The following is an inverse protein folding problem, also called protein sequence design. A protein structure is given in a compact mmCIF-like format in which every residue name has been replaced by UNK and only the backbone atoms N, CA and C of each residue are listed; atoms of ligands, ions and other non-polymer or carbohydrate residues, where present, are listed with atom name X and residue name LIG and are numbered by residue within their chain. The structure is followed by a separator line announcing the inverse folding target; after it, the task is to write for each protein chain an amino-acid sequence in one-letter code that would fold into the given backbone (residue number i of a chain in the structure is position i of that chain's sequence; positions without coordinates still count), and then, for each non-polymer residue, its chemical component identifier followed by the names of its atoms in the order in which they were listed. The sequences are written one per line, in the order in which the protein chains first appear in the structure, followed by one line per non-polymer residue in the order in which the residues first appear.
data_IF_780050398437
#
_entry.id   IF_780050398437
#
_cell.length_a   1.000
_cell.length_b   1.000
_cell.length_c   1.000
_cell.angle_alpha   90.00
_cell.angle_beta   90.00
_cell.angle_gamma   90.00
#
_symmetry.space_group_name_H-M   'P 1'
#
loop_
_entity.id
_entity.type
_entity.pdbx_description
1 polymer ?
#
# COMPACT_ATOMS: atom_id res chain seq x y z
N UNK A 1 26.40 1.67 -75.99
CA UNK A 1 26.56 0.35 -75.13
C UNK A 1 27.08 1.10 -74.19
N UNK A 2 26.67 1.81 -73.09
CA UNK A 2 27.66 2.42 -71.88
C UNK A 2 27.25 1.96 -70.89
N UNK A 3 28.16 0.70 -70.23
CA UNK A 3 27.31 0.17 -68.80
C UNK A 3 27.38 1.56 -67.31
N UNK A 4 26.10 1.82 -66.95
CA UNK A 4 26.14 2.73 -65.96
C UNK A 4 26.66 1.58 -64.54
N UNK A 5 27.37 2.33 -64.15
CA UNK A 5 28.23 2.00 -63.13
C UNK A 5 27.17 2.24 -61.84
N UNK A 6 26.47 1.44 -61.23
CA UNK A 6 25.45 1.34 -59.96
C UNK A 6 26.23 1.86 -58.86
N UNK A 7 26.15 2.77 -58.10
CA UNK A 7 27.11 3.07 -56.62
C UNK A 7 26.65 2.06 -56.08
N UNK A 8 27.56 1.30 -55.08
CA UNK A 8 27.71 0.75 -54.20
C UNK A 8 27.16 1.39 -52.87
N UNK A 9 25.73 0.74 -52.40
CA UNK A 9 25.30 1.73 -50.99
C UNK A 9 26.00 0.71 -50.51
N UNK A 10 26.95 0.72 -49.48
CA UNK A 10 27.92 0.48 -48.18
C UNK A 10 26.74 0.61 -47.37
N UNK A 11 25.85 -0.31 -47.02
CA UNK A 11 25.35 -0.30 -45.53
C UNK A 11 26.83 -0.46 -44.50
N UNK A 12 27.10 0.57 -43.74
CA UNK A 12 27.73 0.61 -42.51
C UNK A 12 26.48 0.00 -41.88
N UNK A 13 26.65 -1.25 -41.37
CA UNK A 13 26.46 -1.63 -39.98
C UNK A 13 27.17 -1.63 -38.79
N UNK A 14 26.18 -0.85 -38.11
CA UNK A 14 26.62 -0.48 -36.89
C UNK A 14 27.81 -1.38 -35.78
N UNK A 15 28.63 -1.64 -36.15
CA UNK A 15 29.61 -2.43 -35.35
C UNK A 15 30.20 -1.20 -34.24
N UNK A 16 29.13 -0.90 -33.25
CA UNK A 16 29.90 -0.23 -32.37
C UNK A 16 29.84 -0.61 -31.17
N UNK A 17 31.10 -1.13 -30.82
CA UNK A 17 31.38 -1.86 -29.38
C UNK A 17 31.38 -0.48 -28.58
N UNK A 18 30.40 -0.12 -27.25
CA UNK A 18 30.38 1.39 -26.72
C UNK A 18 31.83 1.29 -25.91
N UNK A 19 32.43 2.24 -26.07
CA UNK A 19 33.53 2.47 -25.55
C UNK A 19 33.76 2.01 -24.15
N UNK A 20 34.63 1.49 -23.24
CA UNK A 20 34.76 1.59 -22.05
C UNK A 20 34.85 3.00 -21.27
N UNK A 21 34.87 3.92 -21.59
CA UNK A 21 35.37 5.17 -21.23
C UNK A 21 33.75 5.84 -21.23
N UNK A 22 32.89 5.31 -22.31
CA UNK A 22 31.23 5.67 -22.24
C UNK A 22 30.34 4.45 -21.16
N UNK A 23 30.95 3.32 -20.85
CA UNK A 23 30.50 2.87 -19.86
C UNK A 23 30.36 2.79 -18.81
N UNK A 24 31.48 3.64 -17.82
CA UNK A 24 31.44 4.13 -16.90
C UNK A 24 30.24 5.31 -16.09
N UNK A 25 30.36 6.01 -16.84
CA UNK A 25 29.40 7.50 -16.37
C UNK A 25 27.54 6.30 -16.48
N UNK A 26 27.86 5.53 -18.05
CA UNK A 26 26.33 4.89 -17.92
C UNK A 26 26.05 3.70 -16.57
N UNK A 27 27.20 2.69 -16.28
CA UNK A 27 26.55 2.19 -15.04
C UNK A 27 26.59 3.26 -13.85
N UNK A 28 27.53 4.54 -13.75
CA UNK A 28 27.15 5.13 -12.43
C UNK A 28 25.79 5.93 -12.05
N UNK A 29 24.81 6.23 -13.62
CA UNK A 29 23.91 6.90 -13.88
C UNK A 29 22.78 5.47 -13.43
N UNK A 30 23.04 4.39 -13.61
CA UNK A 30 22.41 3.58 -14.06
C UNK A 30 22.24 2.84 -12.07
N UNK A 31 23.35 2.46 -11.49
CA UNK A 31 23.54 2.54 -9.75
C UNK A 31 22.64 3.70 -9.08
N UNK A 32 23.11 5.11 -9.64
CA UNK A 32 22.29 6.39 -8.97
C UNK A 32 20.63 6.21 -9.05
N UNK A 33 20.42 5.58 -10.29
CA UNK A 33 18.82 5.58 -10.31
C UNK A 33 18.31 4.33 -9.91
N UNK A 34 18.76 3.12 -10.04
CA UNK A 34 18.71 2.20 -8.41
C UNK A 34 18.86 2.55 -7.03
N UNK A 35 19.56 3.23 -6.69
CA UNK A 35 19.33 3.68 -5.33
C UNK A 35 18.42 4.62 -5.28
N UNK A 36 17.54 5.65 -6.19
CA UNK A 36 17.11 6.79 -5.58
C UNK A 36 15.61 5.87 -5.93
N UNK A 37 15.67 4.82 -6.68
CA UNK A 37 13.95 3.96 -6.35
C UNK A 37 14.18 3.34 -5.40
N UNK A 38 15.34 2.54 -4.91
CA UNK A 38 15.10 1.67 -3.64
C UNK A 38 15.17 2.72 -2.45
N UNK A 39 15.62 4.26 -2.71
CA UNK A 39 15.42 5.17 -1.22
C UNK A 39 13.93 5.46 -1.26
N UNK A 40 13.33 5.76 -2.45
CA UNK A 40 11.52 5.94 -2.82
C UNK A 40 11.22 4.82 -2.04
N UNK A 41 11.27 3.67 -1.94
CA UNK A 41 10.90 2.28 -2.27
C UNK A 41 11.01 2.16 -0.49
N UNK A 42 11.73 2.50 0.02
CA UNK A 42 11.96 2.05 1.45
C UNK A 42 11.70 3.18 2.56
N UNK A 43 11.41 4.46 1.50
CA UNK A 43 11.03 5.23 2.65
C UNK A 43 9.31 5.23 2.52
N UNK A 44 8.77 4.66 1.82
CA UNK A 44 7.68 4.34 1.54
C UNK A 44 6.63 2.93 2.31
N UNK A 45 7.97 2.16 2.25
CA UNK A 45 7.46 0.85 2.83
C UNK A 45 8.14 0.62 4.36
N UNK A 46 8.62 1.50 5.31
CA UNK A 46 9.73 1.50 5.78
C UNK A 46 9.03 1.26 7.58
N UNK A 47 7.77 0.59 7.43
CA UNK A 47 7.10 -0.08 8.28
C UNK A 47 7.44 -1.91 9.07
N UNK A 48 8.28 -2.12 9.60
CA UNK A 48 8.58 -3.17 10.17
C UNK A 48 6.96 -4.40 10.78
N UNK A 49 6.92 -5.61 10.65
CA UNK A 49 6.53 -6.22 11.35
C UNK A 49 6.74 -6.39 13.03
N UNK A 50 6.39 -5.38 13.57
CA UNK A 50 7.19 -5.67 14.65
C UNK A 50 5.94 -4.53 15.84
N UNK A 51 5.26 -4.87 16.97
CA UNK A 51 4.15 -4.72 17.36
C UNK A 51 4.81 -2.98 18.01
N UNK A 52 5.47 -2.74 18.05
CA UNK A 52 5.89 -0.88 18.72
C UNK A 52 6.55 -0.25 17.67
N UNK A 53 6.64 -0.92 16.49
CA UNK A 53 6.69 0.30 15.35
C UNK A 53 5.67 0.57 14.86
N UNK A 54 4.29 -0.88 14.91
CA UNK A 54 2.95 -0.64 14.05
C UNK A 54 2.15 0.60 15.03
N UNK A 55 2.27 0.14 16.46
CA UNK A 55 1.48 1.01 16.98
C UNK A 55 2.18 2.45 16.90
N UNK A 56 3.30 2.79 17.17
CA UNK A 56 3.67 4.27 16.17
C UNK A 56 3.10 4.54 15.44
N UNK A 57 3.63 3.51 13.96
CA UNK A 57 3.05 4.26 12.67
C UNK A 57 1.62 4.53 12.77
N UNK A 58 0.20 3.86 13.53
CA UNK A 58 -0.85 4.13 13.86
C UNK A 58 -0.80 5.38 14.45
N UNK A 59 -0.41 5.71 15.33
CA UNK A 59 -0.51 6.62 16.12
C UNK A 59 -0.38 8.06 15.33
N UNK A 60 0.78 7.94 14.89
CA UNK A 60 1.21 8.81 14.36
C UNK A 60 0.00 9.68 13.24
N UNK A 61 -0.23 8.34 12.48
CA UNK A 61 -1.32 8.61 11.36
C UNK A 61 -2.46 9.64 12.28
N UNK A 62 -3.21 8.73 13.30
CA UNK A 62 -4.17 9.93 14.38
C UNK A 62 -4.02 10.90 14.50
N UNK A 63 -2.33 11.28 14.97
CA UNK A 63 -2.02 12.51 14.92
C UNK A 63 -1.73 13.72 14.25
N UNK A 64 -1.56 13.21 13.09
CA UNK A 64 -1.97 13.93 12.04
C UNK A 64 -2.97 14.44 12.17
N UNK A 65 -3.96 14.07 12.12
CA UNK A 65 -5.74 13.93 12.02
C UNK A 65 -6.76 14.65 13.22
N UNK A 66 -5.58 15.14 14.37
CA UNK A 66 -6.66 15.50 15.17
C UNK A 66 -7.10 14.63 15.56
N UNK A 67 -7.11 13.30 15.65
CA UNK A 67 -8.21 12.19 16.22
C UNK A 67 -7.70 11.85 17.87
N UNK A 68 -8.56 11.13 18.55
CA UNK A 68 -8.34 10.91 19.70
C UNK A 68 -7.61 9.91 20.05
N UNK A 69 -7.00 9.32 19.23
CA UNK A 69 -5.45 7.97 19.20
C UNK A 69 -4.27 8.46 19.93
N UNK A 70 -4.05 8.41 20.99
CA UNK A 70 -2.46 8.94 21.10
C UNK A 70 -1.67 7.86 21.36
N UNK A 71 -2.06 6.92 22.27
CA UNK A 71 -1.24 6.12 22.25
C UNK A 71 -1.69 4.55 22.08
N UNK A 72 -1.77 3.97 21.03
CA UNK A 72 -2.30 2.67 20.18
C UNK A 72 -1.07 1.60 21.38
N UNK A 73 -1.97 0.22 21.63
CA UNK A 73 -1.40 -1.15 21.61
C UNK A 73 -2.31 -2.03 20.21
N UNK A 74 -1.18 -2.71 19.77
CA UNK A 74 -1.19 -3.68 18.77
C UNK A 74 -2.10 -4.87 20.32
N UNK A 75 -3.04 -5.11 19.37
CA UNK A 75 -3.96 -6.81 20.28
C UNK A 75 -3.40 -7.92 19.48
N UNK A 76 -3.52 -7.77 17.98
CA UNK A 76 -3.12 -9.03 17.34
C UNK A 76 -3.34 -8.70 15.71
N UNK A 77 -2.57 -9.14 15.34
CA UNK A 77 -1.91 -9.23 13.43
C UNK A 77 -2.54 -10.22 13.11
N UNK A 78 -2.50 -10.11 11.64
CA UNK A 78 -2.78 -11.62 10.88
C UNK A 78 -2.59 -10.57 8.88
N UNK A 79 -1.54 -11.56 8.69
CA UNK A 79 -1.53 -11.18 7.22
C UNK A 79 -2.30 -11.95 6.02
N UNK A 80 -3.40 -11.32 4.80
CA UNK A 80 -4.08 -11.37 4.32
C UNK A 80 -3.57 -10.90 2.57
N UNK A 81 -3.67 -11.98 2.12
CA UNK A 81 -3.14 -12.00 0.43
C UNK A 81 -1.59 -10.86 0.64
N UNK A 82 -1.62 -9.73 0.58
CA UNK A 82 -0.72 -8.62 -0.01
C UNK A 82 -1.02 -8.04 1.50
N UNK A 83 -1.46 -7.71 2.48
CA UNK A 83 -1.66 -6.94 3.39
C UNK A 83 -1.44 -7.61 4.53
N UNK A 84 -1.53 -6.41 5.41
CA UNK A 84 -1.50 -7.38 7.48
C UNK A 84 -2.66 -6.09 7.37
N UNK A 85 -3.68 -6.72 8.38
CA UNK A 85 -4.30 -6.41 8.85
C UNK A 85 -4.08 -6.66 10.43
N UNK A 86 -4.46 -5.68 11.17
CA UNK A 86 -4.04 -5.13 12.60
C UNK A 86 -5.32 -4.84 13.96
N UNK A 87 -4.89 -5.22 14.35
CA UNK A 87 -6.68 -4.64 15.49
C UNK A 87 -6.01 -4.67 16.32
N UNK A 88 -5.76 -3.31 17.06
CA UNK A 88 -5.42 -2.55 18.59
C UNK A 88 -6.13 -1.87 18.98
N UNK A 89 -5.95 -1.15 20.23
CA UNK A 89 -6.51 -0.36 21.19
C UNK A 89 -6.03 1.20 21.33
N UNK A 90 -6.77 2.08 21.94
CA UNK A 90 -5.70 2.95 22.50
C UNK A 90 -5.78 2.84 24.01
N UNK A 91 -4.66 3.23 24.36
CA UNK A 91 -4.19 2.96 26.25
C UNK A 91 -4.95 3.21 27.14
N UNK A 92 -5.31 4.49 26.95
CA UNK A 92 -5.99 5.62 27.60
C UNK A 92 -7.81 5.68 27.79
N UNK A 93 -8.01 5.04 26.66
CA UNK A 93 -9.33 4.74 26.77
C UNK A 93 -10.11 3.47 26.51
N UNK A 94 -10.18 2.50 27.32
CA UNK A 94 -10.47 1.69 27.41
C UNK A 94 -11.89 0.85 26.60
N UNK A 95 -12.48 1.53 25.79
CA UNK A 95 -13.23 1.53 24.56
C UNK A 95 -13.00 1.54 23.90
N UNK A 96 -12.17 2.20 23.03
CA UNK A 96 -11.52 2.80 21.78
C UNK A 96 -10.42 1.63 20.97
N UNK A 97 -10.96 0.84 20.12
CA UNK A 97 -10.75 0.26 18.92
C UNK A 97 -10.48 0.70 17.83
N UNK A 98 -9.72 -0.04 17.08
CA UNK A 98 -9.88 0.04 15.61
C UNK A 98 -8.46 -1.11 14.91
N UNK A 99 -9.26 -0.77 13.47
CA UNK A 99 -8.02 -1.95 12.59
C UNK A 99 -7.30 -1.05 11.79
N UNK A 100 -6.15 -1.21 11.47
CA UNK A 100 -5.28 -0.88 10.96
C UNK A 100 -4.78 -1.81 9.23
N UNK A 101 -5.09 -1.18 8.08
CA UNK A 101 -4.27 -2.31 6.77
C UNK A 101 -3.61 -1.67 6.37
N UNK A 102 -2.53 -2.47 6.26
CA UNK A 102 -1.13 -2.08 5.82
C UNK A 102 -0.82 -2.74 4.37
N UNK A 103 -0.55 -2.50 3.59
CA UNK A 103 0.01 -3.06 2.06
C UNK A 103 1.93 -3.44 2.79
N UNK A 104 1.55 -4.88 2.47
CA UNK A 104 2.67 -5.91 2.74
C UNK A 104 4.31 -5.72 0.85
N UNK A 105 5.01 -4.84 1.47
CA UNK A 105 6.58 -4.89 0.57
C UNK A 105 7.54 -5.76 0.78
N UNK A 106 8.40 -5.58 0.05
CA UNK A 106 9.51 -6.75 0.43
C UNK A 106 10.48 -6.69 1.86
N UNK A 107 10.67 -7.56 1.91
CA UNK A 107 11.84 -7.77 3.06
C UNK A 107 10.77 -7.50 4.64
N UNK A 108 9.33 -7.87 4.47
CA UNK A 108 8.68 -7.54 5.47
C UNK A 108 8.37 -6.51 5.96
N UNK A 109 8.72 -5.35 5.43
CA UNK A 109 8.23 -4.27 5.23
C UNK A 109 6.79 -3.82 4.78
N UNK A 110 6.06 -2.84 5.52
CA UNK A 110 4.51 -2.32 5.46
C UNK A 110 4.83 -0.83 5.04
N UNK A 111 3.86 -0.72 4.49
CA UNK A 111 3.07 0.52 4.17
C UNK A 111 1.37 0.89 4.93
N UNK A 112 1.40 1.63 5.84
CA UNK A 112 0.13 1.63 6.39
C UNK A 112 -1.04 2.79 5.02
N UNK A 113 -1.81 1.67 4.98
CA UNK A 113 -3.50 2.19 3.72
C UNK A 113 -4.24 2.97 4.41
N UNK A 114 -4.52 2.50 5.58
CA UNK A 114 -5.81 2.53 5.65
C UNK A 114 -5.91 2.17 7.47
N UNK A 115 -6.25 3.36 8.42
CA UNK A 115 -6.80 2.75 9.66
C UNK A 115 -8.42 3.83 9.99
N UNK A 116 -8.68 3.11 11.09
CA UNK A 116 -10.28 3.77 11.52
C UNK A 116 -10.15 3.25 13.20
N UNK A 117 -10.93 3.26 14.27
CA UNK A 117 -11.49 3.31 15.21
C UNK A 117 -12.83 3.64 15.34
N UNK A 118 -13.18 3.17 16.87
CA UNK A 118 -14.42 3.34 17.42
C UNK A 118 -14.41 2.88 18.79
N UNK A 119 -15.19 3.77 19.36
CA UNK A 119 -15.34 3.56 20.79
C UNK A 119 -16.83 2.51 20.83
N UNK A 120 -16.70 1.59 21.38
CA UNK A 120 -17.41 0.51 21.30
C UNK A 120 -18.51 0.48 22.36
N UNK A 121 -17.39 1.47 23.41
CA UNK A 121 -19.10 1.23 24.45
C UNK A 121 -19.13 -0.08 25.41
N UNK A 122 -18.17 -0.92 25.46
CA UNK A 122 -18.21 -2.72 25.75
C UNK A 122 -17.25 -3.31 26.41
N UNK A 123 -17.46 -3.74 27.25
CA UNK A 123 -16.69 -4.10 28.05
C UNK A 123 -15.44 -5.96 27.88
N UNK A 124 -16.53 -6.38 27.15
CA UNK A 124 -15.66 -7.63 26.76
C UNK A 124 -15.77 -7.39 24.73
N UNK A 125 -15.17 -6.99 24.23
CA UNK A 125 -14.98 -6.47 22.73
C UNK A 125 -15.11 -7.07 21.55
N UNK A 126 -15.74 -7.69 20.55
CA UNK A 126 -15.86 -8.49 19.63
C UNK A 126 -16.46 -7.06 18.23
N UNK A 127 -15.53 -7.01 17.51
CA UNK A 127 -16.12 -5.98 16.56
C UNK A 127 -15.48 -6.55 15.24
N UNK A 128 -16.31 -5.98 14.01
CA UNK A 128 -16.36 -6.94 12.97
C UNK A 128 -15.85 -5.43 11.94
N UNK A 129 -15.17 -5.94 11.26
CA UNK A 129 -14.45 -4.56 10.59
C UNK A 129 -13.97 -5.27 8.48
N UNK A 130 -14.94 -4.45 7.71
CA UNK A 130 -14.54 -5.06 6.64
C UNK A 130 -13.66 -3.95 5.84
N UNK A 131 -12.32 -4.31 5.55
CA UNK A 131 -11.39 -3.54 4.47
C UNK A 131 -12.26 -2.50 3.63
N UNK A 132 -12.01 -1.29 2.93
CA UNK A 132 -12.86 -0.67 2.24
C UNK A 132 -11.89 -0.65 0.94
N UNK A 133 -11.98 -1.90 0.56
CA UNK A 133 -11.02 -2.30 -1.08
C UNK A 133 -12.34 -2.58 -1.93
N UNK A 134 -11.59 -1.82 -3.35
CA UNK A 134 -12.46 -2.68 -4.43
C UNK A 134 -12.64 -3.81 -4.58
N UNK A 135 -13.89 -4.74 -4.18
CA UNK A 135 -14.81 -5.81 -3.60
C UNK A 135 -14.21 -6.05 -2.41
N UNK A 136 -15.71 -6.56 -1.74
CA UNK A 136 -15.62 -6.93 -0.58
C UNK A 136 -14.81 -8.57 -0.60
N UNK A 137 -13.48 -9.00 0.04
CA UNK A 137 -13.18 -10.30 -0.22
C UNK A 137 -13.02 -10.65 1.15
N UNK A 138 -13.27 -9.93 2.21
CA UNK A 138 -13.43 -10.90 3.36
C UNK A 138 -13.76 -10.03 4.56
N UNK A 139 -14.36 -10.78 5.74
CA UNK A 139 -14.80 -10.49 6.71
C UNK A 139 -13.98 -10.57 7.83
N UNK A 140 -13.58 -9.29 8.83
CA UNK A 140 -12.37 -9.60 9.69
C UNK A 140 -13.02 -9.11 11.12
N UNK A 141 -12.56 -9.96 12.12
CA UNK A 141 -13.21 -9.67 13.37
C UNK A 141 -12.02 -10.04 14.23
N UNK A 142 -11.93 -8.90 15.17
CA UNK A 142 -11.44 -8.27 16.23
C UNK A 142 -11.71 -8.71 17.17
N UNK A 143 -11.28 -9.66 18.59
CA UNK A 143 -11.90 -9.84 19.70
C UNK A 143 -10.43 -9.37 21.43
N UNK A 144 -10.92 -8.62 22.00
CA UNK A 144 -9.99 -8.48 23.18
C UNK A 144 -10.75 -8.58 24.59
N UNK A 145 -10.21 -8.97 25.55
CA UNK A 145 -11.05 -9.30 26.64
C UNK A 145 -11.79 -10.38 26.78
N UNK A 146 -12.17 -11.25 25.96
CA UNK A 146 -13.45 -11.78 25.79
C UNK A 146 -13.79 -12.23 26.75
N UNK A 147 -15.25 -12.37 27.98
CA UNK A 147 -15.16 -13.20 28.71
C UNK A 147 -15.24 -14.44 28.43
N UNK A 148 -15.24 -15.52 29.51
CA UNK A 148 -15.77 -16.73 29.58
C UNK A 148 -16.78 -17.30 29.18
N UNK A 149 -18.13 -16.37 29.91
CA UNK A 149 -19.65 -17.23 29.55
C UNK A 149 -19.57 -16.72 28.19
N UNK A 150 -19.27 -15.65 27.12
CA UNK A 150 -19.12 -15.78 25.66
C UNK A 150 -18.68 -17.17 25.53
N UNK A 151 -19.36 -18.17 24.56
CA UNK A 151 -19.31 -18.90 23.89
C UNK A 151 -19.02 -18.74 22.07
N UNK A 152 -19.99 -17.72 21.65
CA UNK A 152 -19.49 -17.83 20.15
C UNK A 152 -20.42 -16.12 19.84
N UNK A 153 -20.38 -15.55 18.51
CA UNK A 153 -20.31 -14.48 18.32
C UNK A 153 -21.12 -14.90 16.69
N UNK A 154 -22.11 -13.89 16.37
CA UNK A 154 -22.48 -13.85 15.00
C UNK A 154 -22.13 -12.27 14.67
N UNK A 155 -21.92 -12.87 12.87
CA UNK A 155 -21.96 -11.21 12.04
C UNK A 155 -23.30 -11.35 11.56
N UNK A 156 -24.22 -9.97 11.69
CA UNK A 156 -25.20 -9.76 11.78
C UNK A 156 -25.07 -8.92 10.43
N UNK A 157 -26.32 -9.35 9.68
CA UNK A 157 -26.71 -8.69 8.38
C UNK A 157 -27.71 -8.45 8.24
N UNK A 158 -28.21 -7.43 7.90
CA UNK A 158 -29.95 -6.79 7.42
C UNK A 158 -29.61 -6.52 6.01
N UNK A 159 -30.98 -6.87 5.39
CA UNK A 159 -31.27 -7.13 4.08
C UNK A 159 -31.12 -5.48 3.56
N UNK A 160 -30.30 -5.27 2.35
CA UNK A 160 -30.56 -3.98 1.53
C UNK A 160 -32.02 -3.63 1.29
N UNK A 161 -33.03 -3.42 1.77
CA UNK A 161 -34.13 -3.45 1.03
C UNK A 161 -34.49 -2.19 2.12
N UNK A 162 -34.94 -0.66 1.77
CA UNK A 162 -35.13 -0.11 2.77
C UNK A 162 -36.92 0.23 3.25
N UNK A 163 -37.66 -0.73 2.85
CA UNK A 163 -39.22 -1.70 3.06
C UNK A 163 -39.25 -2.37 3.92
N UNK A 164 -38.30 -3.64 3.92
CA UNK A 164 -38.19 -4.19 4.66
C UNK A 164 -37.51 -4.45 5.82
N UNK A 165 -38.65 -4.33 7.22
CA UNK A 165 -37.71 -4.18 8.70
C UNK A 165 -37.47 -5.58 9.39
N UNK A 166 -37.68 -7.06 8.41
CA UNK A 166 -37.92 -8.20 9.01
C UNK A 166 -36.61 -8.92 8.25
N UNK A 167 -36.03 -8.79 7.57
CA UNK A 167 -34.85 -9.86 7.51
C UNK A 167 -33.06 -9.47 8.08
N UNK A 168 -33.09 -10.03 9.28
CA UNK A 168 -32.06 -10.06 9.76
C UNK A 168 -31.18 -11.47 10.02
N UNK A 169 -30.14 -11.80 9.37
CA UNK A 169 -29.43 -13.08 9.16
C UNK A 169 -27.94 -13.02 10.18
N UNK A 170 -28.02 -13.81 10.90
CA UNK A 170 -26.91 -14.12 12.04
C UNK A 170 -26.12 -15.56 11.86
N UNK A 171 -24.96 -15.10 10.96
CA UNK A 171 -23.49 -16.08 10.95
C UNK A 171 -22.91 -16.08 12.05
N UNK A 172 -23.03 -17.40 12.75
CA UNK A 172 -22.60 -17.91 13.95
C UNK A 172 -21.30 -18.33 13.74
N UNK A 173 -20.13 -17.90 14.81
CA UNK A 173 -19.01 -18.12 15.20
C UNK A 173 -18.03 -18.88 16.43
N UNK A 174 -17.98 -19.23 16.36
CA UNK A 174 -16.77 -19.71 17.93
C UNK A 174 -15.79 -19.06 18.65
N UNK A 175 -16.05 -18.41 19.48
CA UNK A 175 -15.18 -17.37 20.45
C UNK A 175 -13.78 -18.52 20.53
N UNK A 176 -12.65 -18.53 19.78
CA UNK A 176 -11.20 -18.87 20.15
C UNK A 176 -10.48 -18.64 21.12
N UNK A 177 -11.01 -17.53 21.89
CA UNK A 177 -10.22 -16.80 22.82
C UNK A 177 -10.57 -15.55 23.58
N UNK A 178 -9.89 -14.80 24.49
CA UNK A 178 -9.76 -13.94 25.07
C UNK A 178 -9.20 -12.74 24.27
N UNK A 179 -8.61 -12.80 23.41
CA UNK A 179 -7.98 -12.06 21.98
C UNK A 179 -7.64 -13.08 20.98
N UNK A 180 -8.72 -12.61 20.31
CA UNK A 180 -8.48 -12.98 18.35
C UNK A 180 -8.38 -12.04 17.24
N UNK A 181 -7.79 -12.35 15.89
CA UNK A 181 -8.05 -11.62 14.82
C UNK A 181 -8.58 -12.87 14.03
N UNK A 182 -9.51 -13.15 13.83
CA UNK A 182 -10.09 -14.09 12.71
C UNK A 182 -10.21 -12.95 11.30
N UNK A 183 -10.19 -14.24 10.14
CA UNK A 183 -10.18 -14.14 9.05
C UNK A 183 -11.16 -14.60 7.94
N UNK A 184 -12.36 -14.31 7.46
CA UNK A 184 -13.34 -15.02 6.58
C UNK A 184 -13.32 -14.52 5.77
N UNK A 185 -13.55 -15.61 4.62
CA UNK A 185 -13.90 -14.99 3.40
C UNK A 185 -15.17 -14.60 3.04
N UNK A 186 -15.33 -13.67 2.27
CA UNK A 186 -16.55 -13.24 1.91
C UNK A 186 -17.92 -13.88 1.35
N UNK A 187 -16.78 -14.23 0.64
CA UNK A 187 -18.17 -15.68 -0.63
C UNK A 187 -18.22 -16.58 0.79
N UNK A 188 -17.68 -17.20 1.00
CA UNK A 188 -18.05 -18.01 2.68
C UNK A 188 -19.22 -17.98 3.28
N UNK A 189 -18.94 -17.00 3.78
CA UNK A 189 -20.58 -16.26 4.49
C UNK A 189 -21.37 -16.01 3.83
N UNK A 190 -21.28 -15.34 2.85
CA UNK A 190 -22.00 -14.70 2.07
C UNK A 190 -23.04 -15.84 1.47
N UNK A 191 -22.29 -17.15 1.03
CA UNK A 191 -23.09 -17.67 0.81
C UNK A 191 -23.70 -18.83 1.45
N UNK A 192 -23.48 -18.56 3.27
CA UNK A 192 -23.97 -19.18 3.55
C UNK A 192 -25.71 -18.03 4.28
N UNK A 193 -25.20 -16.69 4.35
CA UNK A 193 -26.13 -16.11 4.39
C UNK A 193 -27.63 -16.65 3.33
N UNK A 194 -26.99 -16.59 2.30
CA UNK A 194 -27.91 -17.21 0.52
C UNK A 194 -28.51 -18.38 1.34
N UNK A 195 -27.83 -19.51 1.84
CA UNK A 195 -28.67 -20.68 2.23
C UNK A 195 -29.26 -20.21 3.40
N UNK A 196 -29.51 -19.35 3.92
CA UNK A 196 -30.30 -18.81 5.58
C UNK A 196 -31.36 -18.59 5.01
N UNK A 197 -31.76 -17.71 3.97
CA UNK A 197 -32.47 -16.63 3.91
C UNK A 197 -33.20 -16.19 2.37
N UNK A 198 -32.20 -17.11 1.53
CA UNK A 198 -32.49 -16.99 -0.15
C UNK A 198 -31.69 -15.78 -0.44
N UNK A 199 -32.00 -15.50 -1.98
CA UNK A 199 -31.04 -14.81 -3.08
C UNK A 199 -31.10 -13.16 -2.78
N UNK A 200 -31.63 -12.96 -1.36
CA UNK A 200 -31.80 -11.62 -1.44
C UNK A 200 -30.14 -11.18 -1.16
N UNK A 201 -30.34 -9.65 -1.26
CA UNK A 201 -29.27 -9.53 -0.60
C UNK A 201 -29.16 -8.58 0.70
N UNK A 202 -28.15 -8.93 1.07
CA UNK A 202 -28.28 -8.23 2.17
C UNK A 202 -26.48 -7.88 3.04
N UNK A 203 -26.79 -6.74 3.61
CA UNK A 203 -25.42 -6.33 3.75
C UNK A 203 -24.97 -6.58 5.30
N UNK A 204 -23.46 -5.86 5.80
CA UNK A 204 -23.20 -6.75 7.11
C UNK A 204 -23.37 -5.24 7.74
N UNK A 205 -24.15 -5.30 9.62
CA UNK A 205 -24.57 -4.64 9.97
C UNK A 205 -22.56 -4.53 10.66
N UNK A 206 -22.05 -3.77 10.03
CA UNK A 206 -20.64 -3.66 10.90
C UNK A 206 -20.89 -2.94 12.63
N UNK A 207 -22.01 -2.51 12.60
CA UNK A 207 -22.17 -1.42 14.20
C UNK A 207 -22.49 -2.82 14.94
N UNK A 208 -22.58 -3.80 15.05
CA UNK A 208 -23.66 -4.52 16.12
C UNK A 208 -23.00 -5.90 15.78
N UNK A 209 -22.38 -6.55 16.82
CA UNK A 209 -22.20 -8.34 16.84
C UNK A 209 -22.78 -8.61 18.29
N UNK A 210 -23.78 -9.35 17.63
CA UNK A 210 -24.30 -10.42 19.03
C UNK A 210 -23.45 -11.80 19.72
N UNK A 211 -23.55 -11.60 20.84
CA UNK A 211 -22.35 -12.71 21.55
C UNK A 211 -23.60 -13.38 22.66
N UNK A 212 -23.26 -14.61 22.51
CA UNK A 212 -23.98 -15.89 22.65
C UNK A 212 -23.40 -16.51 24.01
N UNK A 213 -24.42 -17.19 25.14
CA UNK A 213 -23.69 -18.30 26.10
C UNK A 213 -23.32 -19.30 25.49
N UNK A 214 -22.78 -20.34 26.35
CA UNK A 214 -22.90 -21.92 26.04
C UNK A 214 -24.12 -22.44 26.28
N UNK A 215 -25.44 -21.62 26.02
CA UNK A 215 -26.58 -22.24 26.19
C UNK A 215 -27.36 -21.70 24.97
N UNK A 216 -26.98 -20.59 23.94
CA UNK A 216 -27.29 -20.22 22.65
C UNK A 216 -28.16 -18.72 23.33
N UNK A 217 -28.40 -18.65 24.45
CA UNK A 217 -29.00 -17.05 24.96
C UNK A 217 -27.64 -15.50 24.32
N UNK A 218 -28.84 -14.48 23.50
CA UNK A 218 -27.72 -13.54 23.51
C UNK A 218 -27.68 -12.48 24.89
N UNK A 219 -26.82 -12.51 25.04
CA UNK A 219 -25.81 -11.97 26.10
C UNK A 219 -25.02 -10.15 25.77
N UNK A 220 -25.17 -9.85 24.86
CA UNK A 220 -24.82 -9.02 24.23
C UNK A 220 -24.94 -7.89 25.06
N UNK A 221 -25.95 -7.29 25.49
CA UNK A 221 -26.67 -6.24 26.57
C UNK A 221 -26.18 -6.64 28.15
N UNK A 222 -25.34 -7.85 28.11
CA UNK A 222 -24.58 -7.86 29.81
C UNK A 222 -23.41 -6.80 29.52
N UNK A 223 -22.64 -6.92 28.59
CA UNK A 223 -21.16 -6.47 28.44
C UNK A 223 -21.52 -5.01 28.27
N UNK A 224 -22.56 -3.78 27.73
CA UNK A 224 -22.37 -2.85 27.64
C UNK A 224 -21.97 -2.24 29.20
N UNK A 225 -21.61 -1.13 28.98
CA UNK A 225 -21.13 0.10 29.93
C UNK A 225 -21.55 1.31 29.92
N UNK A 226 -22.57 1.11 30.16
CA UNK A 226 -23.89 2.37 30.41
C UNK A 226 -23.21 3.59 30.96
N UNK A 227 -23.85 4.97 29.71
CA UNK A 227 -23.13 6.13 30.02
C UNK A 227 -22.76 6.84 28.34
N UNK A 228 -21.97 5.07 27.46
CA UNK A 228 -21.28 5.82 26.28
C UNK A 228 -22.52 5.42 25.17
N UNK A 229 -22.96 6.22 24.66
CA UNK A 229 -23.68 6.13 23.61
C UNK A 229 -23.03 5.44 22.43
N UNK A 230 -23.98 4.57 21.89
CA UNK A 230 -24.27 3.37 20.58
C UNK A 230 -24.06 4.22 19.68
N UNK A 231 -22.73 3.97 19.07
CA UNK A 231 -22.33 5.04 17.94
C UNK A 231 -21.80 6.80 17.97
N UNK A 232 -20.82 6.69 17.60
CA UNK A 232 -20.62 7.62 16.48
C UNK A 232 -19.05 7.18 16.19
N UNK A 233 -19.99 7.35 14.81
CA UNK A 233 -17.89 6.61 13.83
C UNK A 233 -17.01 7.75 14.11
N UNK A 234 -15.76 6.73 14.52
CA UNK A 234 -14.84 7.30 14.76
C UNK A 234 -13.56 7.40 13.97
N UNK A 235 -13.25 7.95 13.71
CA UNK A 235 -12.37 8.70 12.06
C UNK A 235 -11.46 7.35 11.95
N UNK A 236 -11.90 7.69 10.75
CA UNK A 236 -10.28 6.66 10.48
C UNK A 236 -9.27 7.82 9.05
N UNK A 237 -8.15 7.07 8.87
CA UNK A 237 -7.17 8.44 8.08
C UNK A 237 -6.77 6.90 6.93
N UNK A 238 -7.09 7.55 5.65
CA UNK A 238 -6.38 6.77 4.62
C UNK A 238 -5.51 7.19 3.96
N UNK A 239 -4.31 7.16 3.72
CA UNK A 239 -2.80 7.13 2.86
C UNK A 239 -3.54 6.84 1.38
N UNK A 240 -3.82 7.64 0.49
CA UNK A 240 -3.77 7.57 -0.97
C UNK A 240 -2.36 7.77 -1.48
N UNK A 241 -2.16 7.17 -2.28
CA UNK A 241 -0.96 7.38 -3.02
C UNK A 241 0.26 6.26 -3.46
N UNK A 242 -0.62 4.25 -3.41
CA UNK A 242 0.15 3.72 -3.83
C UNK A 242 0.64 4.02 -5.52
N UNK A 243 -0.16 4.83 -6.52
CA UNK A 243 0.50 5.24 -7.83
C UNK A 243 1.55 6.25 -7.74
N UNK A 244 1.81 7.10 -6.76
CA UNK A 244 2.53 8.03 -6.46
C UNK A 244 4.09 7.78 -6.54
N UNK A 245 4.01 6.56 -5.45
CA UNK A 245 5.47 6.04 -5.72
C UNK A 245 5.70 5.62 -6.99
N UNK A 246 5.02 4.26 -7.49
CA UNK A 246 5.65 4.02 -8.11
C UNK A 246 5.56 4.67 -9.94
N UNK A 247 4.54 6.14 -9.63
CA UNK A 247 4.77 6.64 -11.07
C UNK A 247 6.15 7.64 -10.81
N UNK A 248 6.48 7.95 -9.42
CA UNK A 248 8.06 8.49 -9.32
C UNK A 248 9.30 7.29 -9.54
N UNK A 249 9.20 6.55 -9.43
CA UNK A 249 9.97 5.10 -9.71
C UNK A 249 10.05 5.19 -11.22
N UNK A 250 9.28 5.39 -11.46
CA UNK A 250 8.68 5.31 -13.34
C UNK A 250 9.31 6.66 -14.26
N UNK A 251 9.05 7.35 -13.74
CA UNK A 251 9.63 8.54 -13.56
C UNK A 251 11.54 8.83 -13.80
N UNK A 252 12.24 8.43 -12.78
CA UNK A 252 13.17 8.03 -12.56
C UNK A 252 13.74 7.11 -13.59
N UNK A 253 13.19 5.85 -13.84
CA UNK A 253 13.63 5.27 -15.14
C UNK A 253 13.76 5.74 -16.66
N UNK A 254 12.40 6.21 -16.80
CA UNK A 254 11.93 7.01 -17.90
C UNK A 254 12.78 8.16 -18.08
N UNK A 255 13.17 9.43 -17.03
CA UNK A 255 14.24 10.03 -17.78
C UNK A 255 15.69 9.72 -17.30
N UNK A 256 16.10 8.58 -16.72
CA UNK A 256 17.68 7.95 -16.90
C UNK A 256 17.53 7.01 -18.24
N UNK A 257 16.69 6.65 -19.04
CA UNK A 257 16.57 6.41 -19.75
C UNK A 257 16.87 7.26 -21.27
N UNK A 258 16.56 7.90 -21.16
CA UNK A 258 16.17 9.29 -21.99
C UNK A 258 17.96 10.13 -21.74
N UNK A 259 18.31 10.30 -20.47
CA UNK A 259 19.66 10.93 -20.55
C UNK A 259 20.86 9.76 -20.84
N UNK A 260 20.56 8.47 -20.91
CA UNK A 260 21.57 7.86 -21.35
C UNK A 260 21.85 8.28 -22.73
N UNK A 261 20.12 7.73 -23.24
CA UNK A 261 20.02 8.03 -25.17
C UNK A 261 20.71 8.76 -25.51
N UNK A 262 20.27 9.87 -25.18
CA UNK A 262 20.61 11.25 -26.11
C UNK A 262 21.39 12.22 -25.40
N UNK A 263 22.30 11.98 -24.02
CA UNK A 263 23.05 12.89 -23.53
C UNK A 263 24.74 12.18 -23.75
N UNK A 264 24.75 10.71 -22.81
CA UNK A 264 25.57 10.09 -22.86
C UNK A 264 26.13 9.55 -24.05
N UNK A 265 25.42 8.59 -24.40
CA UNK A 265 25.35 8.03 -26.12
C UNK A 265 25.24 8.77 -27.36
N UNK A 266 25.05 9.76 -27.14
CA UNK A 266 24.84 10.93 -28.39
C UNK A 266 25.74 12.23 -28.38
N UNK A 267 26.25 12.03 -27.13
CA UNK A 267 27.71 12.90 -27.54
C UNK A 267 28.84 12.40 -27.99
N UNK A 268 28.98 12.40 -29.33
CA UNK A 268 30.05 12.06 -30.52
C UNK A 268 30.25 13.62 -31.31
N UNK A 269 30.02 14.87 -31.02
CA UNK A 269 30.62 15.87 -31.91
C UNK A 269 30.90 17.32 -30.91
N UNK A 270 32.20 16.89 -30.69
CA UNK A 270 32.63 18.42 -30.45
C UNK A 270 34.08 18.33 -29.79
N UNK A 271 35.17 18.71 -30.38
CA UNK A 271 36.69 18.94 -30.14
C UNK A 271 37.64 17.52 -30.88
N UNK A 272 38.49 17.59 -31.52
CA UNK A 272 39.54 19.01 -31.28
C UNK A 272 40.55 18.83 -32.72
N UNK A 273 40.71 20.32 -33.63
CA UNK A 273 41.90 20.49 -33.89
C UNK A 273 42.33 19.82 -35.52
N UNK A 274 42.24 21.09 -36.24
CA UNK A 274 43.31 20.70 -37.01
C UNK A 274 43.39 22.75 -37.41
N UNK A 275 44.36 23.21 -36.54
CA UNK A 275 45.37 24.73 -36.63
C UNK A 275 46.60 24.22 -37.85
N UNK A 276 46.53 24.15 -39.26
CA UNK A 276 47.12 24.02 -39.92
C UNK A 276 48.09 25.22 -39.44
N UNK A 277 49.33 24.96 -39.19
CA UNK A 277 50.72 25.49 -39.30
C UNK A 277 51.37 26.04 -40.61
N UNK A 278 51.05 26.37 -41.36
CA UNK A 278 52.05 25.86 -42.77
C UNK A 278 53.07 27.36 -42.24
N UNK A 279 53.87 26.25 -42.18
CA UNK A 279 55.25 27.26 -42.01
C UNK A 279 55.90 26.88 -43.20
N UNK A 280 56.04 27.94 -44.18
CA UNK A 280 56.85 27.94 -45.77
C UNK A 280 57.43 29.10 -45.64
N UNK A 281 58.99 28.86 -45.85
CA UNK A 281 59.83 29.79 -46.30
C UNK A 281 60.99 29.63 -46.98
N UNK A 282 60.57 30.30 -48.10
CA UNK A 282 61.29 31.12 -49.11
C UNK A 282 60.98 32.05 -49.68
N UNK A 283 61.96 33.09 -50.07
CA UNK A 283 62.77 33.48 -50.82
C UNK A 283 62.76 34.36 -51.41
N UNK A 284 62.59 35.64 -51.59
CA UNK A 284 63.71 36.45 -53.04
C UNK A 284 62.40 37.38 -53.52
N UNK A 285 62.51 38.65 -54.20
CA UNK A 285 62.91 39.85 -54.52
C UNK A 285 62.13 40.96 -54.46
N UNK A 286 62.83 42.38 -53.67
CA UNK A 286 62.47 43.47 -54.11
C UNK A 286 62.58 43.69 -55.29
N UNK A 287 62.29 44.71 -56.11
CA UNK A 287 62.97 45.96 -56.23
C UNK A 287 62.06 47.39 -56.66
N UNK A 288 63.10 48.12 -56.23
CA UNK A 288 63.06 49.14 -55.55
C UNK A 288 62.14 50.34 -56.46
N UNK A 289 61.84 51.69 -55.79
CA UNK A 289 61.26 52.32 -56.42
C UNK A 289 62.47 53.39 -56.69
N UNK A 290 62.40 54.37 -58.16
CA UNK A 290 62.42 55.67 -58.38
C UNK A 290 61.56 56.18 -59.20
#
# INVERSE_FOLDING_TARGET
MTKLKKPSIEETKPSGKIPFTKLLPIIFVILASLGASYYLYDSAYSIPRDNVRLAQAITALHAESDLIVADTEIIESVDVEDRLVVFYREKQNAHVFGFATLKKGLNQKYRLISTDYRDTGFSSVIQPYVPNDKGLKYYIVGGYEVEGSISSYSLDFVEDNPKSQTGEVKVKFDVPGRQFLNVYKASEVDREVVELQGENKYLLDEQEVSMFDTNGNNITENYLVGGIPRSSFAGGGNIEGIGDIYFLIFFIWGTTYVYIRYVLLNRSFGSTGSISKNHDSTSSKRPMLV
#
